data_IF_700411262446
#
_entry.id   IF_700411262446
#
_cell.length_a   1.000
_cell.length_b   1.000
_cell.length_c   1.000
_cell.angle_alpha   90.00
_cell.angle_beta   90.00
_cell.angle_gamma   90.00
#
_symmetry.space_group_name_H-M   'P 1'
#
loop_
_entity.id
_entity.type
_entity.pdbx_description
1 polymer ?
#
# COMPACT_ATOMS: atom_id res chain seq x y z
N UNK A 1 0.16 2.43 4.28
CA UNK A 1 -0.65 1.86 4.96
C UNK A 1 -0.09 0.83 5.29
N UNK A 2 -0.14 0.92 7.04
CA UNK A 2 0.53 -0.06 7.68
C UNK A 2 -1.26 -0.74 8.23
N UNK A 3 -0.67 -2.24 7.97
CA UNK A 3 -1.96 -3.01 8.71
C UNK A 3 -2.42 -3.21 9.88
N UNK A 4 -1.38 -3.45 11.07
CA UNK A 4 -1.00 -3.63 12.55
C UNK A 4 -1.64 -2.18 12.80
N UNK A 5 -1.58 -1.22 12.23
CA UNK A 5 -1.75 -0.01 12.85
C UNK A 5 -3.23 0.40 12.00
N UNK A 6 -4.02 -0.32 11.29
CA UNK A 6 -4.57 0.17 10.34
C UNK A 6 -6.15 -0.09 11.35
N UNK A 7 -6.81 1.38 11.12
CA UNK A 7 -7.87 1.66 12.33
C UNK A 7 -9.23 1.29 11.43
N UNK A 8 -9.35 0.69 10.11
CA UNK A 8 -10.28 0.86 9.79
C UNK A 8 -11.00 -0.60 10.31
N UNK A 9 -12.51 -1.01 10.50
CA UNK A 9 -13.49 -2.16 10.89
C UNK A 9 -12.24 -3.63 10.88
N UNK A 10 -12.19 -4.23 12.17
CA UNK A 10 -11.27 -5.25 12.56
C UNK A 10 -11.27 -6.68 11.64
N UNK A 11 -11.77 -6.52 10.38
CA UNK A 11 -12.45 -7.71 9.46
C UNK A 11 -12.14 -7.27 7.98
N UNK A 12 -10.35 -6.74 7.89
CA UNK A 12 -10.09 -6.82 6.63
C UNK A 12 -9.53 -8.01 6.05
N UNK A 13 -9.83 -8.17 5.28
CA UNK A 13 -9.67 -9.69 4.63
C UNK A 13 -7.85 -9.29 3.79
N UNK A 14 -7.28 -8.19 3.98
CA UNK A 14 -6.36 -8.25 2.91
C UNK A 14 -6.39 -7.72 2.13
N UNK A 15 -5.07 -7.14 1.48
CA UNK A 15 -5.44 -6.98 -0.01
C UNK A 15 -5.19 -7.79 -0.92
N UNK A 16 -4.75 -9.23 -0.73
CA UNK A 16 -4.82 -10.11 -1.56
C UNK A 16 -6.43 -11.14 -1.81
N UNK A 17 -6.92 -10.60 -0.79
CA UNK A 17 -8.23 -11.21 -0.78
C UNK A 17 -9.50 -10.69 -1.56
N UNK A 18 -9.14 -9.13 -1.46
CA UNK A 18 -10.04 -8.29 -2.15
C UNK A 18 -9.53 -7.80 -3.48
N UNK A 19 -8.26 -8.66 -3.64
CA UNK A 19 -7.73 -8.57 -5.25
C UNK A 19 -6.92 -6.97 -5.70
N UNK A 20 -6.99 -6.51 -4.58
CA UNK A 20 -6.00 -4.74 -4.63
C UNK A 20 -7.11 -3.75 -4.50
N UNK A 21 -8.40 -4.13 -4.02
CA UNK A 21 -9.54 -3.27 -4.09
C UNK A 21 -10.35 -2.95 -2.38
N UNK A 22 -9.16 -2.61 -1.62
CA UNK A 22 -9.66 -2.14 -0.11
C UNK A 22 -10.09 -1.14 -0.45
N UNK A 23 -11.14 -0.95 0.76
CA UNK A 23 -12.71 0.17 1.15
C UNK A 23 -12.06 1.24 0.30
N UNK A 24 -10.75 2.10 0.31
CA UNK A 24 -10.59 3.38 0.15
C UNK A 24 -10.36 3.31 -1.32
N UNK A 25 -10.23 2.64 -2.43
CA UNK A 25 -10.21 2.43 -4.01
C UNK A 25 -11.64 2.52 -4.23
N UNK A 26 -13.24 2.85 -3.71
CA UNK A 26 -14.29 2.84 -4.07
C UNK A 26 -14.39 4.28 -3.97
N UNK A 27 -13.61 4.92 -2.29
CA UNK A 27 -13.75 6.50 -1.81
C UNK A 27 -12.86 6.99 -3.55
N UNK A 28 -12.19 6.59 -3.44
CA UNK A 28 -10.99 7.10 -4.41
C UNK A 28 -11.49 7.37 -6.08
N UNK A 29 -12.67 6.43 -5.88
CA UNK A 29 -12.86 5.96 -7.37
C UNK A 29 -11.41 5.44 -8.17
N UNK A 30 -11.31 4.62 -7.96
CA UNK A 30 -10.19 3.69 -8.37
C UNK A 30 -10.53 2.69 -8.84
N UNK A 31 -10.26 1.84 -9.44
CA UNK A 31 -10.76 0.27 -10.17
C UNK A 31 -10.00 -0.72 -8.89
N UNK A 32 -8.48 -0.32 -8.80
CA UNK A 32 -7.42 -1.28 -8.24
C UNK A 32 -6.65 -0.17 -7.56
N UNK A 33 -5.89 -0.83 -6.26
CA UNK A 33 -4.73 -0.01 -5.89
C UNK A 33 -3.55 -0.27 -6.93
N UNK A 34 -2.69 1.40 -7.66
CA UNK A 34 -2.14 1.21 -8.44
C UNK A 34 -0.74 0.45 -7.95
N UNK A 35 -0.65 0.29 -6.30
CA UNK A 35 0.85 -0.19 -5.84
C UNK A 35 0.15 -2.03 -6.00
N UNK A 36 -0.66 -2.41 -5.86
CA UNK A 36 -0.86 -3.69 -5.89
C UNK A 36 -1.18 -4.33 -7.30
N UNK A 37 -1.71 -3.43 -7.65
CA UNK A 37 -2.15 -4.09 -9.84
C UNK A 37 -0.40 -4.27 -10.10
N UNK A 38 0.21 -2.87 -10.12
CA UNK A 38 1.76 -2.94 -10.42
C UNK A 38 2.77 -3.99 -9.72
N UNK A 39 2.59 -4.66 -8.84
CA UNK A 39 3.33 -5.27 -8.20
C UNK A 39 2.98 -6.96 -8.13
N UNK A 40 1.87 -6.94 -7.88
CA UNK A 40 1.03 -8.68 -7.84
C UNK A 40 0.38 -9.12 -9.25
N UNK A 41 -0.13 -8.06 -10.12
CA UNK A 41 -0.81 -8.25 -11.37
C UNK A 41 0.14 -8.05 -12.83
N UNK A 42 0.60 -6.80 -12.84
CA UNK A 42 1.57 -6.39 -14.00
C UNK A 42 2.97 -7.64 -13.22
N UNK A 43 3.60 -7.06 -12.51
CA UNK A 43 5.13 -7.91 -12.35
C UNK A 43 4.90 -9.56 -11.12
N UNK A 44 3.95 -9.84 -11.16
CA UNK A 44 3.23 -10.97 -10.11
C UNK A 44 4.44 -11.32 -9.44
N UNK A 45 4.99 -10.29 -8.52
CA UNK A 45 5.94 -10.29 -7.16
C UNK A 45 5.10 -10.37 -6.25
N UNK A 46 5.50 -10.98 -4.84
CA UNK A 46 5.30 -11.35 -3.87
C UNK A 46 4.65 -10.06 -3.25
N UNK A 47 6.20 -9.33 -3.29
CA UNK A 47 5.81 -7.99 -2.79
C UNK A 47 7.36 -6.90 -3.51
N UNK A 48 6.58 -5.35 -3.33
CA UNK A 48 7.86 -4.44 -4.02
C UNK A 48 9.21 -4.39 -3.48
N UNK A 49 9.50 -5.26 -2.44
CA UNK A 49 11.27 -5.26 -1.62
C UNK A 49 11.83 -5.31 -2.99
N UNK A 50 11.62 -6.60 -4.15
CA UNK A 50 12.68 -6.44 -4.59
C UNK A 50 12.66 -5.55 -6.13
N UNK A 51 12.12 -4.68 -5.73
CA UNK A 51 11.95 -3.66 -7.30
C UNK A 51 12.83 -2.72 -7.04
N UNK A 52 13.93 -2.65 -8.12
CA UNK A 52 15.08 -1.41 -7.52
C UNK A 52 14.45 0.17 -7.37
N UNK A 53 13.31 0.50 -7.92
CA UNK A 53 12.39 2.06 -7.81
C UNK A 53 11.76 2.13 -6.78
N UNK A 54 11.97 0.78 -5.44
CA UNK A 54 10.93 1.43 -4.45
C UNK A 54 11.98 2.04 -3.68
N UNK A 55 10.75 3.45 -2.97
CA UNK A 55 9.83 3.91 -3.38
C UNK A 55 9.14 4.40 -4.27
N UNK A 56 8.58 3.94 -5.11
CA UNK A 56 8.07 4.73 -6.70
C UNK A 56 7.41 5.72 -6.14
N UNK A 57 7.02 6.79 -7.16
CA UNK A 57 5.96 7.59 -7.47
C UNK A 57 4.29 7.44 -6.95
N UNK A 58 3.99 5.55 -7.04
CA UNK A 58 2.98 5.10 -6.95
C UNK A 58 2.95 5.03 -5.40
N UNK A 59 3.21 5.24 -4.28
CA UNK A 59 3.74 5.08 -2.83
C UNK A 59 3.30 6.89 -2.54
N UNK A 60 3.07 8.08 -3.42
CA UNK A 60 3.61 9.39 -2.99
C UNK A 60 1.65 9.57 -3.94
N UNK A 61 1.24 8.57 -4.85
CA UNK A 61 -0.08 8.92 -5.55
C UNK A 61 -0.99 9.01 -4.85
N UNK A 62 -1.15 9.04 -3.60
CA UNK A 62 -2.74 8.71 -3.44
C UNK A 62 -2.32 8.58 -1.36
N UNK A 63 -1.86 9.90 -1.37
CA UNK A 63 -1.46 9.66 0.14
C UNK A 63 -2.83 10.37 0.93
N UNK A 64 -2.96 9.80 2.23
CA UNK A 64 -3.85 9.64 3.08
C UNK A 64 -4.19 11.28 4.15
N UNK A 65 -5.40 11.68 3.32
CA UNK A 65 -5.72 12.83 3.66
C UNK A 65 -6.21 13.30 5.19
N UNK A 66 -5.76 12.72 6.24
CA UNK A 66 -5.97 12.59 7.64
C UNK A 66 -4.34 12.13 8.21
N UNK A 67 -3.69 11.59 7.57
CA UNK A 67 -2.18 11.56 8.16
C UNK A 67 -1.29 12.87 8.09
N UNK A 68 -0.28 12.89 8.78
CA UNK A 68 0.35 14.26 8.52
C UNK A 68 1.83 13.91 7.84
N UNK A 69 2.31 14.67 7.00
CA UNK A 69 3.53 14.56 6.67
C UNK A 69 4.68 13.66 7.31
N UNK A 70 4.58 14.26 8.26
CA UNK A 70 5.80 13.99 9.52
C UNK A 70 5.63 11.67 9.72
N UNK A 71 4.27 11.83 9.96
CA UNK A 71 3.51 10.17 9.75
C UNK A 71 3.73 9.78 8.81
N UNK A 72 3.55 10.24 7.50
CA UNK A 72 3.44 9.68 6.00
C UNK A 72 4.99 9.28 6.06
N UNK A 73 6.15 10.33 6.56
CA UNK A 73 7.31 9.67 6.44
C UNK A 73 7.65 8.73 7.01
N UNK A 74 6.83 8.72 8.33
CA UNK A 74 7.69 7.36 9.44
C UNK A 74 6.82 6.31 8.82
N UNK A 75 5.81 6.34 8.55
CA UNK A 75 4.87 4.97 8.01
C UNK A 75 5.55 4.61 6.83
N UNK A 76 6.14 5.50 5.81
CA UNK A 76 6.93 5.13 4.47
C UNK A 76 7.98 4.61 4.63
N UNK A 77 8.36 5.19 5.98
CA UNK A 77 10.38 4.08 6.59
C UNK A 77 9.93 2.78 6.79
N UNK A 78 8.67 2.73 7.86
CA UNK A 78 8.92 1.52 8.22
C UNK A 78 8.20 0.50 7.15
N UNK A 79 7.69 1.06 6.78
CA UNK A 79 7.21 -0.17 4.94
C UNK A 79 8.16 -0.27 4.42
N UNK A 80 9.34 0.70 4.33
CA UNK A 80 10.64 0.25 3.61
C UNK A 80 11.29 -0.93 4.17
N UNK A 81 11.61 -0.91 5.44
CA UNK A 81 12.46 -1.71 6.20
C UNK A 81 11.54 -3.23 6.07
N UNK A 82 10.02 -3.17 6.47
CA UNK A 82 9.73 -4.39 5.94
C UNK A 82 9.81 -5.21 4.72
N UNK A 83 9.53 -4.33 3.75
CA UNK A 83 9.73 -4.76 2.43
C UNK A 83 11.04 -5.75 1.80
N UNK A 84 12.01 -5.13 2.49
CA UNK A 84 13.34 -5.61 2.35
C UNK A 84 13.82 -6.65 3.69
N UNK A 85 12.98 -6.56 4.31
CA UNK A 85 13.50 -7.85 5.43
C UNK A 85 12.59 -8.94 4.89
N UNK A 86 12.24 -9.21 4.00
CA UNK A 86 11.50 -10.30 3.75
C UNK A 86 12.08 -10.78 1.60
#
# INVERSE_FOLDING_TARGET
MDCDACTYPCNCPGCREVCGKPFWTAYANIPVCPIFDCCANEHAWANCGKCPEVPCLRYFANPDPYMSEEDAKKTLEKKMENLRSV
#
